data_IF_427425146443
#
_entry.id   IF_427425146443
#
_cell.length_a   1.000
_cell.length_b   1.000
_cell.length_c   1.000
_cell.angle_alpha   90.00
_cell.angle_beta   90.00
_cell.angle_gamma   90.00
#
_symmetry.space_group_name_H-M   'P 1'
#
loop_
_entity.id
_entity.type
_entity.pdbx_description
1 polymer ?
#
# COMPACT_ATOMS: atom_id res chain seq x y z
N UNK A 1 -20.50 -3.88 8.97
CA UNK A 1 -19.17 -4.02 8.48
C UNK A 1 -19.65 -3.52 6.94
N UNK A 2 -18.46 -2.62 6.66
CA UNK A 2 -18.76 -2.24 5.48
C UNK A 2 -17.84 -3.08 4.25
N UNK A 3 -18.23 -3.59 3.13
CA UNK A 3 -18.17 -3.71 2.34
C UNK A 3 -17.11 -3.18 1.57
N UNK A 4 -15.68 -3.38 2.12
CA UNK A 4 -14.80 -2.97 1.72
C UNK A 4 -14.33 -3.41 -0.31
N UNK A 5 -14.69 -4.56 -0.25
CA UNK A 5 -14.40 -5.12 -1.62
C UNK A 5 -15.50 -4.07 -2.58
N UNK A 6 -16.40 -3.35 -2.47
CA UNK A 6 -17.36 -2.53 -3.46
C UNK A 6 -16.88 -1.06 -3.46
N UNK A 7 -15.80 -0.64 -2.49
CA UNK A 7 -15.44 0.75 -2.48
C UNK A 7 -14.93 0.88 -3.10
N UNK A 8 -13.91 0.70 -3.67
CA UNK A 8 -12.65 0.82 -4.78
C UNK A 8 -12.14 -0.36 -5.62
N UNK A 9 -12.60 0.13 -6.88
CA UNK A 9 -11.86 -0.65 -8.09
C UNK A 9 -10.67 -0.16 -7.90
N UNK A 10 -9.41 -0.58 -8.15
CA UNK A 10 -8.33 -0.79 -8.63
C UNK A 10 -7.95 0.22 -10.38
N UNK A 11 -7.57 1.45 -9.72
CA UNK A 11 -7.13 1.83 -11.13
C UNK A 11 -6.53 0.55 -12.30
N UNK A 12 -6.84 0.94 -14.08
CA UNK A 12 -5.93 0.06 -15.09
C UNK A 12 -5.61 -1.21 -14.22
N UNK A 13 -6.55 -1.76 -13.28
CA UNK A 13 -6.07 -3.11 -12.95
C UNK A 13 -5.84 -4.61 -13.87
N UNK A 14 -6.57 -4.91 -14.92
CA UNK A 14 -6.15 -5.39 -16.11
C UNK A 14 -5.02 -5.36 -16.87
N UNK A 15 -4.92 -3.66 -17.15
CA UNK A 15 -3.29 -3.16 -17.47
C UNK A 15 -2.13 -3.60 -16.82
N UNK A 16 -2.45 -3.47 -14.91
CA UNK A 16 -1.31 -3.71 -14.18
C UNK A 16 -1.20 -5.11 -13.92
N UNK A 17 -2.26 -5.81 -13.97
CA UNK A 17 -2.15 -7.37 -14.27
C UNK A 17 -1.48 -7.96 -15.89
N UNK A 18 -1.51 -7.46 -16.52
CA UNK A 18 -1.38 -8.15 -17.69
C UNK A 18 0.68 -7.65 -17.97
N UNK A 19 1.05 -6.72 -17.41
CA UNK A 19 2.63 -5.92 -17.23
C UNK A 19 3.11 -6.90 -16.42
N UNK A 20 2.72 -7.13 -15.00
CA UNK A 20 3.31 -7.86 -13.79
C UNK A 20 3.24 -9.40 -14.00
N UNK A 21 2.16 -9.77 -14.23
CA UNK A 21 1.85 -11.61 -14.31
C UNK A 21 3.26 -12.17 -15.49
N UNK A 22 3.51 -12.27 -16.51
CA UNK A 22 4.78 -12.62 -17.10
C UNK A 22 6.32 -12.53 -16.51
N UNK A 23 6.53 -11.57 -15.13
CA UNK A 23 7.52 -11.56 -14.75
C UNK A 23 7.52 -12.74 -13.50
N UNK A 24 5.97 -13.28 -13.18
CA UNK A 24 5.33 -13.93 -11.51
C UNK A 24 5.54 -15.46 -12.54
N UNK A 25 5.23 -15.82 -13.56
CA UNK A 25 5.21 -16.93 -13.60
C UNK A 25 6.02 -18.47 -13.46
N UNK A 26 6.79 -18.08 -12.99
CA UNK A 26 7.66 -18.91 -12.01
C UNK A 26 7.63 -19.41 -11.06
N UNK A 27 8.04 -20.71 -11.05
CA UNK A 27 8.14 -21.01 -9.51
C UNK A 27 8.95 -19.97 -8.32
N UNK A 28 7.97 -19.62 -7.53
CA UNK A 28 9.07 -18.81 -5.96
C UNK A 28 9.08 -17.32 -6.62
N UNK A 29 8.28 -16.63 -7.36
CA UNK A 29 8.24 -15.52 -7.65
C UNK A 29 8.10 -14.55 -6.90
N UNK A 30 8.63 -13.51 -6.60
CA UNK A 30 8.12 -12.56 -5.18
C UNK A 30 8.20 -11.64 -5.93
N UNK A 31 6.82 -11.32 -6.10
CA UNK A 31 6.64 -9.35 -6.30
C UNK A 31 6.06 -8.54 -4.79
N UNK A 32 6.43 -7.41 -5.22
CA UNK A 32 6.74 -6.18 -4.39
C UNK A 32 5.43 -5.02 -4.72
N UNK A 33 4.41 -4.88 -3.80
CA UNK A 33 3.43 -3.95 -3.89
C UNK A 33 4.33 -2.80 -2.67
N UNK A 34 4.69 -1.84 -3.21
CA UNK A 34 4.95 -0.85 -2.63
C UNK A 34 4.22 0.40 -2.13
N UNK A 35 2.88 -0.01 -2.33
CA UNK A 35 1.53 0.97 -2.02
C UNK A 35 0.75 0.22 -1.97
N UNK A 36 0.37 -0.50 -1.38
CA UNK A 36 -0.58 -2.07 -0.79
C UNK A 36 -2.08 -1.21 -1.05
N UNK A 37 -2.17 -0.08 -0.31
CA UNK A 37 -3.55 0.34 0.09
C UNK A 37 -4.27 -0.85 0.87
N UNK A 38 -5.48 -0.99 0.29
CA UNK A 38 -6.55 -2.23 0.24
C UNK A 38 -6.41 -3.31 -0.43
N UNK A 39 -5.00 -3.67 -0.75
CA UNK A 39 -4.35 -4.97 -1.51
C UNK A 39 -5.28 -4.95 -2.77
N UNK A 40 -6.13 -4.26 -3.13
CA UNK A 40 -6.73 -4.74 -4.78
C UNK A 40 -6.02 -5.16 -5.87
N UNK A 41 -4.60 -4.06 -6.36
CA UNK A 41 -3.68 -4.99 -7.47
C UNK A 41 -3.34 -5.89 -6.74
N UNK A 42 -2.92 -6.23 -4.85
CA UNK A 42 -2.10 -7.33 -5.30
C UNK A 42 -2.60 -8.82 -4.91
N UNK A 43 -4.00 -8.60 -4.71
CA UNK A 43 -4.52 -9.79 -4.70
C UNK A 43 -5.09 -10.45 -6.52
N UNK A 44 -5.31 -8.87 -7.48
CA UNK A 44 -5.54 -9.44 -8.54
C UNK A 44 -3.97 -10.47 -9.19
N UNK A 45 -2.65 -9.81 -8.58
CA UNK A 45 -1.42 -10.31 -9.25
C UNK A 45 -1.33 -11.56 -8.57
N UNK A 46 -1.30 -12.11 -7.20
CA UNK A 46 -1.46 -13.04 -6.84
C UNK A 46 -2.59 -14.17 -7.46
N UNK A 47 -3.98 -13.95 -7.66
CA UNK A 47 -4.76 -14.45 -8.27
C UNK A 47 -4.46 -15.23 -9.76
N UNK A 48 -3.49 -14.13 -10.43
CA UNK A 48 -2.99 -14.26 -11.77
C UNK A 48 -1.74 -15.19 -11.89
N UNK A 49 -0.65 -14.94 -11.00
CA UNK A 49 0.49 -15.94 -10.73
C UNK A 49 0.31 -16.87 -9.60
N UNK A 50 -0.23 -18.13 -9.40
CA UNK A 50 -0.46 -19.11 -8.04
C UNK A 50 0.38 -19.40 -7.30
N UNK A 51 1.54 -19.26 -8.24
CA UNK A 51 2.98 -19.83 -7.50
C UNK A 51 3.87 -18.63 -6.67
N UNK A 52 2.98 -17.57 -7.44
CA UNK A 52 4.26 -16.38 -6.75
C UNK A 52 3.50 -15.86 -4.94
N UNK A 53 4.35 -14.90 -4.75
CA UNK A 53 4.50 -14.65 -3.40
C UNK A 53 4.77 -13.32 -3.44
N UNK A 54 3.81 -12.39 -2.52
CA UNK A 54 4.04 -10.98 -2.40
C UNK A 54 4.55 -10.07 -1.30
N UNK A 55 4.91 -9.52 -1.08
CA UNK A 55 5.39 -8.65 -0.40
C UNK A 55 4.68 -7.22 -0.56
N UNK A 56 3.53 -7.02 0.76
CA UNK A 56 2.61 -5.48 0.59
C UNK A 56 3.50 -4.27 1.27
N UNK A 57 3.75 -3.49 0.83
CA UNK A 57 4.60 -2.70 1.62
C UNK A 57 2.98 -1.33 1.86
N UNK A 58 3.20 -0.83 3.07
CA UNK A 58 2.14 0.47 3.08
C UNK A 58 2.45 1.23 4.81
N UNK A 59 2.67 2.36 4.53
CA UNK A 59 3.25 3.48 5.64
C UNK A 59 1.75 3.34 6.28
N UNK A 60 0.74 3.23 5.92
CA UNK A 60 -0.53 3.75 6.68
C UNK A 60 -1.15 1.86 7.32
N UNK A 61 -0.93 1.82 8.83
CA UNK A 61 -0.98 0.70 9.55
C UNK A 61 -2.31 0.34 9.39
N UNK A 62 -3.31 1.24 9.45
CA UNK A 62 -4.75 0.70 9.18
C UNK A 62 -5.08 0.30 7.81
N UNK A 63 -4.64 0.54 6.77
CA UNK A 63 -5.15 0.41 5.58
C UNK A 63 -4.16 -1.50 5.49
N UNK A 64 -2.96 -1.07 5.94
CA UNK A 64 -1.95 -2.35 6.25
C UNK A 64 -2.99 -3.97 6.62
N UNK A 65 -3.69 -3.47 8.21
CA UNK A 65 -4.55 -4.13 8.73
C UNK A 65 -5.65 -4.97 7.97
N UNK A 66 -6.17 -3.40 7.30
CA UNK A 66 -7.71 -3.94 6.27
C UNK A 66 -7.41 -4.43 5.02
N UNK A 67 -5.75 -4.77 4.42
CA UNK A 67 -5.39 -5.42 3.68
C UNK A 67 -5.15 -6.94 3.94
N UNK A 68 -4.33 -6.93 5.13
CA UNK A 68 -4.03 -8.22 5.83
C UNK A 68 -5.46 -8.94 5.94
N UNK A 69 -6.40 -8.61 6.58
CA UNK A 69 -8.09 -9.27 6.78
C UNK A 69 -8.87 -9.53 5.39
N UNK A 70 -8.25 -8.81 4.26
CA UNK A 70 -8.94 -8.73 2.75
C UNK A 70 -7.94 -9.93 2.15
N UNK A 71 -7.02 -10.09 2.17
CA UNK A 71 -5.79 -11.27 1.93
C UNK A 71 -6.53 -12.88 2.36
N UNK A 72 -6.90 -12.36 4.30
CA UNK A 72 -6.93 -13.69 4.56
C UNK A 72 -8.34 -14.37 3.92
N UNK A 73 -9.86 -13.65 4.23
CA UNK A 73 -11.08 -13.80 2.96
C UNK A 73 -10.62 -14.49 1.74
N UNK A 74 -9.91 -13.33 0.95
CA UNK A 74 -9.72 -14.07 -0.05
C UNK A 74 -8.32 -15.46 -0.25
N UNK A 75 -8.23 -15.89 0.55
CA UNK A 75 -7.09 -17.78 0.75
C UNK A 75 -5.70 -17.18 0.19
N UNK A 76 -5.41 -15.81 0.35
CA UNK A 76 -4.36 -15.40 -0.11
C UNK A 76 -2.88 -15.34 1.24
N UNK A 77 -3.53 -15.63 2.26
CA UNK A 77 -2.75 -15.25 3.34
C UNK A 77 -1.06 -15.74 3.62
N UNK A 78 -1.38 -17.29 3.40
CA UNK A 78 -0.40 -17.71 3.09
C UNK A 78 0.85 -17.62 2.17
N UNK A 79 0.66 -16.68 1.04
CA UNK A 79 1.54 -16.07 0.11
C UNK A 79 1.49 -14.59 0.42
N UNK A 80 0.91 -14.05 1.05
CA UNK A 80 1.50 -12.53 1.35
C UNK A 80 2.41 -12.19 2.55
N UNK A 81 2.85 -11.15 2.75
CA UNK A 81 3.96 -10.97 3.43
C UNK A 81 3.48 -9.20 3.82
N UNK A 82 2.69 -8.67 4.63
CA UNK A 82 2.49 -7.22 5.03
C UNK A 82 3.38 -6.62 5.61
N UNK A 83 4.08 -5.63 5.55
CA UNK A 83 5.48 -4.64 6.13
C UNK A 83 4.54 -3.48 6.04
N UNK A 84 4.66 -2.56 7.68
CA UNK A 84 4.27 -1.14 8.10
C UNK A 84 5.67 -0.62 7.87
N UNK A 85 5.82 -0.02 6.67
CA UNK A 85 7.57 0.78 5.95
C UNK A 85 6.90 1.70 5.13
N UNK A 86 7.45 2.54 4.52
CA UNK A 86 7.47 3.63 3.49
C UNK A 86 7.92 2.74 2.39
N UNK A 87 7.73 3.11 0.71
CA UNK A 87 8.42 2.72 0.12
C UNK A 87 9.80 2.71 -0.26
N UNK A 88 10.51 4.07 0.19
CA UNK A 88 11.96 4.30 0.18
C UNK A 88 12.74 3.39 1.06
N UNK A 89 12.17 2.56 2.02
CA UNK A 89 12.55 1.44 3.10
C UNK A 89 12.64 0.13 2.14
N UNK A 90 12.16 0.06 0.74
CA UNK A 90 12.33 -1.20 0.19
C UNK A 90 13.98 -2.21 0.49
N UNK A 91 15.14 -1.23 0.32
CA UNK A 91 15.81 -1.66 0.41
C UNK A 91 16.33 -3.08 1.89
N UNK A 92 15.77 -2.08 2.97
CA UNK A 92 15.64 -2.30 4.34
C UNK A 92 14.46 -3.79 4.46
N UNK A 93 13.79 -3.60 3.90
CA UNK A 93 12.25 -4.72 4.28
C UNK A 93 12.69 -6.16 3.20
N UNK A 94 13.74 -5.84 2.20
CA UNK A 94 13.85 -6.89 1.31
C UNK A 94 15.23 -7.26 2.21
N UNK A 95 16.03 -6.66 2.77
CA UNK A 95 17.01 -7.23 3.93
C UNK A 95 16.56 -8.08 4.70
N UNK A 96 15.58 -7.70 5.21
CA UNK A 96 14.88 -8.26 7.18
C UNK A 96 14.28 -9.41 6.61
N UNK A 97 13.60 -10.08 5.33
CA UNK A 97 13.47 -11.29 4.69
C UNK A 97 14.52 -11.58 4.08
N UNK A 98 15.90 -11.63 4.03
CA UNK A 98 16.58 -12.42 3.70
C UNK A 98 16.70 -12.66 2.26
N UNK A 99 16.03 -11.23 1.64
CA UNK A 99 15.66 -11.39 -0.09
C UNK A 99 16.10 -10.68 -0.89
N UNK A 100 16.77 -11.23 -1.40
CA UNK A 100 18.25 -10.18 -2.26
C UNK A 100 17.53 -9.84 -3.51
N UNK A 101 16.69 -10.51 -4.40
CA UNK A 101 16.02 -10.70 -5.27
C UNK A 101 14.33 -10.45 -5.83
N UNK A 102 13.93 -9.63 -6.30
CA UNK A 102 12.17 -9.93 -6.36
C UNK A 102 12.39 -9.39 -7.93
N UNK A 103 10.77 -10.23 -8.64
CA UNK A 103 10.97 -10.22 -10.24
C UNK A 103 9.51 -9.34 -10.99
N UNK A 104 9.12 -8.72 -9.78
CA UNK A 104 8.55 -7.44 -9.76
C UNK A 104 8.09 -6.43 -8.64
N UNK A 105 8.35 -4.81 -9.38
CA UNK A 105 8.02 -4.20 -8.17
C UNK A 105 6.89 -3.28 -8.77
N UNK A 106 5.79 -3.36 -7.83
CA UNK A 106 4.68 -2.13 -8.19
C UNK A 106 4.59 -0.74 -7.44
N UNK A 107 4.22 0.11 -8.07
CA UNK A 107 3.85 1.50 -7.36
C UNK A 107 2.87 1.92 -7.99
N UNK A 108 1.68 2.19 -7.24
CA UNK A 108 0.70 3.06 -7.82
C UNK A 108 0.86 3.99 -6.40
N UNK A 109 1.32 5.79 -7.26
CA UNK A 109 1.46 6.47 -5.94
C UNK A 109 0.19 7.46 -6.53
N UNK A 110 0.20 7.96 -5.03
CA UNK A 110 -0.43 8.80 -4.31
C UNK A 110 -1.85 8.60 -3.21
N UNK A 111 -2.42 9.37 -3.31
CA UNK A 111 -3.50 9.42 -2.02
C UNK A 111 -4.42 8.01 -1.68
N UNK A 112 -4.75 7.41 -0.56
CA UNK A 112 -5.65 5.83 -1.21
C UNK A 112 -6.98 6.33 -1.13
N UNK A 113 -8.14 6.06 -1.41
CA UNK A 113 -9.40 6.57 -1.44
C UNK A 113 -9.66 6.86 0.28
N UNK A 114 -9.18 5.36 1.11
CA UNK A 114 -9.61 5.52 2.23
C UNK A 114 -8.75 6.68 3.18
N UNK A 115 -8.03 7.40 2.67
CA UNK A 115 -7.09 8.56 3.08
C UNK A 115 -7.93 9.47 2.68
N UNK A 116 -8.84 9.99 1.66
CA UNK A 116 -9.59 10.71 0.97
C UNK A 116 -11.12 11.19 2.11
N UNK A 117 -11.25 9.46 2.28
CA UNK A 117 -12.66 9.86 2.98
C UNK A 117 -12.82 9.61 4.07
N UNK A 118 -11.71 9.62 5.16
CA UNK A 118 -11.49 9.45 6.12
C UNK A 118 -11.58 10.93 6.41
N UNK A 119 -12.64 11.79 6.94
CA UNK A 119 -12.79 13.25 6.69
C UNK A 119 -11.45 13.77 7.95
N UNK A 120 -11.40 13.30 9.38
CA UNK A 120 -10.19 13.30 10.50
C UNK A 120 -9.27 13.57 9.88
N UNK A 121 -8.63 12.83 8.76
CA UNK A 121 -6.96 13.00 8.11
C UNK A 121 -6.40 13.52 7.22
N UNK A 122 -7.59 14.96 7.32
CA UNK A 122 -6.80 16.12 6.67
C UNK A 122 -7.04 16.04 5.52
N UNK A 123 -6.68 14.79 4.48
CA UNK A 123 -6.62 14.77 3.20
C UNK A 123 -7.50 15.52 2.13
N UNK A 124 -8.82 16.02 2.73
CA UNK A 124 -9.51 16.43 1.75
C UNK A 124 -10.19 18.16 2.06
N UNK A 125 -10.36 18.34 1.02
CA UNK A 125 -10.20 19.64 0.99
C UNK A 125 -12.00 20.03 0.95
N UNK A 126 -12.87 19.11 1.00
CA UNK A 126 -14.29 19.21 1.06
C UNK A 126 -15.07 19.57 2.44
N UNK A 127 -14.73 19.45 3.10
CA UNK A 127 -14.82 19.48 4.65
C UNK A 127 -13.71 19.96 5.27
N UNK A 128 -14.23 20.57 6.76
CA UNK A 128 -13.29 21.29 7.45
C UNK A 128 -13.11 20.00 8.34
N UNK A 129 -11.80 19.89 8.67
CA UNK A 129 -10.65 18.85 9.30
C UNK A 129 -9.26 19.47 9.70
N UNK A 130 -9.10 18.60 10.88
CA UNK A 130 -7.56 18.83 11.03
C UNK A 130 -6.94 18.90 10.11
N UNK A 131 -5.82 20.18 10.07
CA UNK A 131 -4.02 19.64 9.30
C UNK A 131 -3.47 18.61 9.59
N UNK A 132 -3.86 17.53 9.51
CA UNK A 132 -3.09 16.89 9.91
C UNK A 132 -2.16 15.57 8.91
N UNK A 133 -2.67 15.29 7.66
CA UNK A 133 -2.46 14.71 6.87
C UNK A 133 -1.24 13.90 6.69
N UNK A 134 -0.85 13.13 7.72
CA UNK A 134 -0.09 11.93 8.02
C UNK A 134 -0.92 10.66 7.62
N UNK A 135 -0.10 10.06 6.68
CA UNK A 135 -0.40 9.02 6.12
C UNK A 135 -0.15 8.12 7.38
N UNK A 136 1.03 8.00 7.99
CA UNK A 136 1.52 7.11 9.02
C UNK A 136 1.07 8.29 10.21
N UNK A 137 0.31 7.81 10.72
CA UNK A 137 -0.69 8.68 12.38
C UNK A 137 0.51 8.33 13.66
N UNK A 138 1.31 7.02 13.68
CA UNK A 138 2.51 6.77 14.22
C UNK A 138 3.83 8.04 14.49
N UNK A 139 3.58 8.73 13.61
CA UNK A 139 4.30 10.11 13.45
C UNK A 139 4.45 11.32 13.93
N UNK A 140 5.21 11.85 13.75
CA UNK A 140 4.87 13.10 15.44
C UNK A 140 4.39 14.44 14.63
N UNK A 141 4.83 14.28 13.22
CA UNK A 141 4.83 15.60 12.08
C UNK A 141 3.59 15.09 11.53
N UNK A 142 3.02 16.38 11.42
CA UNK A 142 1.66 16.76 11.04
C UNK A 142 1.98 18.00 9.89
N UNK A 143 0.97 18.18 9.23
CA UNK A 143 0.94 19.38 7.97
C UNK A 143 0.66 20.49 8.97
N UNK A 144 -0.22 20.66 10.08
CA UNK A 144 -0.31 22.15 10.49
C UNK A 144 1.30 22.19 11.28
N UNK A 145 2.03 21.27 11.94
CA UNK A 145 3.27 21.83 12.29
C UNK A 145 4.82 22.19 11.56
N UNK A 146 4.58 21.39 10.53
CA UNK A 146 5.31 21.57 8.90
C UNK A 146 5.12 23.34 9.10
N UNK A 147 3.91 23.59 8.65
CA UNK A 147 3.76 24.98 8.10
C UNK A 147 3.44 26.05 9.23
N UNK A 148 3.78 25.59 10.18
CA UNK A 148 3.76 26.26 11.89
C UNK A 148 5.70 26.71 11.96
N UNK A 149 6.01 25.67 11.84
CA UNK A 149 7.95 25.66 12.31
C UNK A 149 8.72 25.90 11.31
N UNK A 150 8.65 25.62 9.89
CA UNK A 150 9.30 25.49 9.13
C UNK A 150 9.27 26.73 8.31
N UNK A 151 10.65 26.99 8.12
CA UNK A 151 11.02 28.49 6.91
C UNK A 151 10.93 28.09 5.91
N UNK A 152 10.88 28.55 4.98
CA UNK A 152 10.71 29.54 3.61
C UNK A 152 11.50 28.32 2.35
N UNK A 153 12.86 28.35 2.87
CA UNK A 153 13.76 27.30 2.48
C UNK A 153 13.34 25.92 2.72
N UNK A 154 12.89 25.73 3.68
CA UNK A 154 11.98 23.55 4.42
C UNK A 154 10.75 23.61 3.50
N UNK A 155 10.04 24.56 3.14
CA UNK A 155 9.21 24.11 2.47
C UNK A 155 9.27 23.77 1.01
#
# INVERSE_FOLDING_TARGET
MVDVANIHLPVLLDDCVNLMAPALEHENAIAVDCTLGLAGHSIAFLKAAPQARLIGIDRDSEALGLATERMEREGLADRFIPVHAAFDQLDQVLADQDIERVDAVFMDLGLSSLQIDETDRGFSYSHDAPLDMRMDVSQPLTAERILATYDAAEL
#
